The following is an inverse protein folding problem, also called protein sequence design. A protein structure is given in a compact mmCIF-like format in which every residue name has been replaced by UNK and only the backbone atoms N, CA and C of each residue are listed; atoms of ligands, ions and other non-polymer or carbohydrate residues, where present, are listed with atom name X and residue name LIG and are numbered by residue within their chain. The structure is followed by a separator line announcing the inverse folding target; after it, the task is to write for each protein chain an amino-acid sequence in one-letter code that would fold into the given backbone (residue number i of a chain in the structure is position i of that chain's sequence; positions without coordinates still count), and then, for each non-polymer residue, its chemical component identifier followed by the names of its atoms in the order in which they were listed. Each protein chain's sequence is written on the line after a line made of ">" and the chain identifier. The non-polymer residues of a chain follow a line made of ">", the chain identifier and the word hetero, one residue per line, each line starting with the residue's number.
data_IF_955823459058
#
_entry.id   IF_955823459058
#
_cell.length_a   1.000
_cell.length_b   1.000
_cell.length_c   1.000
_cell.angle_alpha   90.00
_cell.angle_beta   90.00
_cell.angle_gamma   90.00
#
_symmetry.space_group_name_H-M   'P 1'
#
loop_
_entity.id
_entity.type
_entity.pdbx_description
1 polymer ?
#
# COMPACT_ATOMS: atom_id res chain seq x y z
N UNK A 1 2.82 -18.25 0.24
CA UNK A 1 3.37 -17.34 -0.89
C UNK A 1 4.78 -18.00 -1.02
N UNK A 2 5.66 -17.52 -0.32
CA UNK A 2 7.30 -18.10 -0.57
C UNK A 2 7.56 -19.28 -0.46
N UNK A 3 6.88 -20.24 0.44
CA UNK A 3 7.12 -21.99 0.01
C UNK A 3 7.05 -22.72 -1.18
N UNK A 4 5.62 -22.24 -1.54
CA UNK A 4 5.51 -22.56 -3.10
C UNK A 4 6.31 -21.76 -4.31
N UNK A 5 6.45 -20.60 -3.52
CA UNK A 5 8.03 -20.10 -5.21
C UNK A 5 9.02 -20.97 -5.01
N UNK A 6 9.50 -21.16 -4.01
CA UNK A 6 10.60 -22.09 -3.31
C UNK A 6 10.91 -23.18 -4.07
N UNK A 7 9.48 -23.72 -3.74
CA UNK A 7 9.06 -25.40 -4.55
C UNK A 7 9.08 -24.85 -5.99
N UNK A 8 9.24 -23.84 -6.85
CA UNK A 8 8.61 -24.13 -8.16
C UNK A 8 7.19 -24.17 -8.92
N UNK A 9 6.00 -24.53 -7.97
CA UNK A 9 4.83 -24.29 -7.79
C UNK A 9 4.34 -22.95 -8.17
N UNK A 10 4.24 -22.60 -9.10
CA UNK A 10 3.84 -21.45 -9.56
C UNK A 10 2.65 -21.24 -9.51
N UNK A 11 1.80 -22.36 -9.95
CA UNK A 11 0.25 -22.44 -10.18
C UNK A 11 -0.87 -22.05 -8.17
N UNK A 12 0.36 -22.53 -6.99
CA UNK A 12 -0.35 -22.89 -6.06
C UNK A 12 0.32 -21.24 -5.62
N UNK A 13 1.34 -20.37 -6.06
CA UNK A 13 1.80 -19.55 -5.57
C UNK A 13 0.60 -18.10 -5.87
N UNK A 14 0.33 -18.55 -7.34
CA UNK A 14 -0.75 -17.16 -7.90
C UNK A 14 -2.06 -17.73 -6.95
N UNK A 15 -2.74 -18.92 -7.12
CA UNK A 15 -3.64 -19.05 -6.48
C UNK A 15 -4.10 -18.34 -4.42
N UNK A 16 -2.58 -18.83 -4.48
CA UNK A 16 -2.50 -18.44 -2.65
C UNK A 16 -2.43 -17.11 -2.60
N UNK A 17 -1.59 -16.06 -3.79
CA UNK A 17 -1.47 -14.90 -4.23
C UNK A 17 -3.28 -14.17 -4.08
N UNK A 18 -4.11 -14.81 -4.89
CA UNK A 18 -5.33 -14.23 -5.25
C UNK A 18 -6.61 -14.46 -4.51
N UNK A 19 -5.73 -15.81 -2.99
CA UNK A 19 -6.91 -15.81 -1.94
C UNK A 19 -6.90 -14.74 -0.94
N UNK A 20 -5.02 -14.02 -0.56
CA UNK A 20 -4.65 -13.13 -0.15
C UNK A 20 -5.61 -11.69 -0.49
N UNK A 21 -5.40 -11.43 -1.91
CA UNK A 21 -6.03 -10.13 -2.28
C UNK A 21 -7.38 -10.31 -1.87
N UNK A 22 -8.04 -11.68 -2.06
CA UNK A 22 -9.72 -11.22 -1.55
C UNK A 22 -10.33 -11.54 -0.26
N UNK A 23 -8.92 -11.93 0.67
CA UNK A 23 -9.40 -11.92 2.15
C UNK A 23 -9.30 -10.57 2.74
N UNK A 24 -10.61 -10.27 3.74
CA UNK A 24 -10.87 -9.30 4.66
C UNK A 24 -9.56 -8.80 5.30
N UNK A 25 -9.52 -9.71 6.00
CA UNK A 25 -8.52 -9.40 7.41
C UNK A 25 -7.26 -8.69 6.47
N UNK A 26 -6.40 -9.64 5.61
CA UNK A 26 -5.60 -9.44 4.83
C UNK A 26 -5.24 -7.71 4.07
N UNK A 27 -6.89 -7.00 3.64
CA UNK A 27 -6.98 -6.27 3.66
C UNK A 27 -7.15 -5.28 4.33
N UNK A 28 -7.73 -5.63 5.35
CA UNK A 28 -7.37 -4.59 7.17
C UNK A 28 -6.19 -4.43 7.49
N UNK A 29 -5.03 -5.62 7.68
CA UNK A 29 -4.26 -5.43 7.91
C UNK A 29 -3.03 -4.71 7.03
N UNK A 30 -3.41 -4.74 5.41
CA UNK A 30 -2.87 -3.39 4.53
C UNK A 30 -3.20 -2.30 4.97
N UNK A 31 -4.30 -2.00 5.14
CA UNK A 31 -5.05 -0.43 5.44
C UNK A 31 -4.32 0.01 6.85
N UNK A 32 -4.31 -0.49 7.74
CA UNK A 32 -3.28 -0.25 8.62
C UNK A 32 -2.03 -0.50 8.97
N UNK A 33 -1.39 -1.14 8.10
CA UNK A 33 -0.14 -0.49 8.19
C UNK A 33 0.17 0.79 7.25
N UNK A 34 -0.44 0.64 6.07
CA UNK A 34 -0.54 1.74 5.57
C UNK A 34 -0.76 3.33 5.94
N UNK A 35 -2.00 3.43 6.92
CA UNK A 35 -2.39 4.61 7.31
C UNK A 35 -1.72 4.95 8.71
N UNK A 36 -1.54 3.81 9.10
CA UNK A 36 -1.78 3.64 10.54
C UNK A 36 0.48 3.81 11.35
N UNK A 37 0.54 2.21 10.91
CA UNK A 37 1.57 2.02 11.22
C UNK A 37 2.93 2.54 10.25
N UNK A 38 2.84 3.28 9.23
CA UNK A 38 4.07 3.51 8.19
C UNK A 38 4.80 5.08 8.77
N UNK A 39 5.83 5.11 8.70
CA UNK A 39 6.28 6.40 9.04
C UNK A 39 6.10 7.01 8.19
N UNK A 40 6.21 7.23 7.02
CA UNK A 40 5.34 8.25 6.11
C UNK A 40 3.74 8.74 5.86
N UNK A 41 3.07 8.35 7.11
CA UNK A 41 1.70 8.03 6.86
C UNK A 41 1.51 10.12 7.63
N UNK A 42 2.46 10.75 8.06
CA UNK A 42 2.14 12.14 8.01
C UNK A 42 2.44 12.81 6.92
N UNK A 43 2.98 12.09 5.87
CA UNK A 43 3.03 12.74 4.45
C UNK A 43 2.08 12.56 3.65
N UNK A 44 1.32 13.48 2.98
CA UNK A 44 0.20 13.54 1.95
C UNK A 44 0.73 12.94 0.62
N UNK A 45 0.05 12.18 0.14
CA UNK A 45 0.11 12.13 -1.57
C UNK A 45 -0.62 13.54 -1.99
N UNK A 46 -0.72 12.67 -3.52
CA UNK A 46 -1.21 13.67 -4.40
C UNK A 46 -2.78 14.09 -4.16
N UNK A 47 -3.19 13.14 -3.44
CA UNK A 47 -4.57 13.83 -3.08
C UNK A 47 -4.58 14.80 -1.67
N UNK A 48 -3.55 15.04 -0.93
CA UNK A 48 -4.05 16.02 0.05
C UNK A 48 -3.83 15.07 1.41
N UNK A 49 -4.09 14.13 1.45
CA UNK A 49 -4.67 13.61 2.84
C UNK A 49 -3.52 12.92 3.26
N UNK A 50 -3.25 13.39 5.12
CA UNK A 50 -2.14 12.83 5.66
C UNK A 50 -2.96 12.11 6.70
N UNK A 51 -3.88 11.89 6.84
CA UNK A 51 -4.51 11.12 8.18
C UNK A 51 -6.19 11.31 7.94
N UNK A 52 -5.92 9.61 7.79
CA UNK A 52 -7.51 8.67 7.31
C UNK A 52 -8.30 8.92 8.81
N UNK A 53 -9.75 9.36 8.98
CA UNK A 53 -10.19 9.10 9.76
C UNK A 53 -10.56 6.82 9.86
N UNK A 54 -11.02 6.84 10.52
CA UNK A 54 -12.29 5.29 11.21
C UNK A 54 -12.60 5.42 9.75
N UNK A 55 -13.31 6.09 9.62
CA UNK A 55 -14.77 5.67 8.24
C UNK A 55 -14.06 5.75 7.25
N UNK A 56 -13.18 6.98 6.97
CA UNK A 56 -12.65 6.72 5.97
C UNK A 56 -11.54 6.01 5.67
N UNK A 57 -11.28 5.07 6.62
CA UNK A 57 -10.07 4.07 6.44
C UNK A 57 -11.58 2.56 5.68
N UNK A 58 -12.71 2.39 6.27
CA UNK A 58 -13.57 1.49 5.51
C UNK A 58 -14.08 1.84 4.42
N UNK A 59 -14.27 3.28 3.79
CA UNK A 59 -14.28 3.46 2.49
C UNK A 59 -13.05 3.00 1.60
N UNK A 60 -11.84 3.40 1.97
CA UNK A 60 -10.62 2.64 1.51
C UNK A 60 -10.71 1.18 1.42
N UNK A 61 -11.50 0.83 2.31
CA UNK A 61 -11.69 -1.09 2.18
C UNK A 61 -13.13 -1.22 0.99
N UNK A 62 -14.06 -0.87 1.12
CA UNK A 62 -15.06 -0.49 0.12
C UNK A 62 -14.24 -0.19 -1.01
N UNK A 63 -13.41 0.89 -1.26
CA UNK A 63 -12.50 1.03 -2.90
C UNK A 63 -11.75 -0.18 -3.48
N UNK A 64 -11.35 -0.67 -2.50
CA UNK A 64 -9.75 -2.00 -2.54
C UNK A 64 -10.71 -2.94 -3.21
N UNK A 65 -12.06 -3.60 -2.72
CA UNK A 65 -13.08 -4.32 -2.42
C UNK A 65 -13.15 -4.36 -4.43
N UNK A 66 -13.96 -3.30 -4.55
CA UNK A 66 -14.72 -2.84 -6.12
C UNK A 66 -13.66 -2.43 -6.81
N UNK A 67 -12.67 -2.77 -6.69
CA UNK A 67 -11.42 -1.96 -7.83
C UNK A 67 -9.80 -2.38 -8.15
N UNK A 68 -9.83 -3.87 -6.60
CA UNK A 68 -8.70 -4.49 -6.66
C UNK A 68 -8.19 -4.90 -8.51
N UNK A 69 -8.94 -5.21 -9.32
CA UNK A 69 -8.39 -6.00 -10.03
C UNK A 69 -7.93 -5.21 -11.09
N UNK A 70 -8.61 -4.04 -11.21
CA UNK A 70 -8.18 -2.80 -12.17
C UNK A 70 -7.85 -1.72 -11.54
N UNK A 71 -7.13 -2.23 -10.97
CA UNK A 71 -6.23 -0.86 -9.74
C UNK A 71 -5.44 -0.15 -10.58
N UNK A 72 -5.84 1.65 -10.82
CA UNK A 72 -5.18 2.42 -11.66
C UNK A 72 -4.50 3.60 -10.41
N UNK A 73 -3.07 3.41 -10.38
CA UNK A 73 -2.77 4.53 -8.87
C UNK A 73 -2.51 5.78 -9.33
N UNK A 74 -1.97 6.69 -9.00
CA UNK A 74 -2.09 8.20 -9.27
C UNK A 74 -0.39 8.39 -9.36
N UNK A 75 -0.68 9.49 -9.83
CA UNK A 75 1.12 10.07 -10.22
C UNK A 75 1.82 9.98 -8.81
N UNK A 76 3.45 10.07 -9.05
CA UNK A 76 4.08 9.91 -7.82
C UNK A 76 3.86 11.96 -7.35
N UNK A 77 4.15 12.07 -6.31
CA UNK A 77 4.50 12.96 -5.52
C UNK A 77 5.98 13.26 -5.23
N UNK A 78 6.70 14.32 -5.45
CA UNK A 78 8.18 14.00 -4.75
C UNK A 78 8.25 14.78 -3.71
N UNK A 79 9.24 14.79 -2.75
CA UNK A 79 9.50 14.93 -1.27
C UNK A 79 11.06 15.21 -1.56
N UNK A 80 11.41 16.53 -1.25
CA UNK A 80 12.59 16.09 -0.69
C UNK A 80 12.67 15.94 0.85
N UNK A 81 14.09 14.46 0.13
CA UNK A 81 14.20 14.27 1.70
C UNK A 81 15.80 14.85 2.35
N UNK A 82 15.29 15.64 3.60
CA UNK A 82 17.08 16.09 3.97
C UNK A 82 17.99 14.90 4.30
N UNK A 83 19.15 14.98 3.53
CA UNK A 83 20.02 14.44 4.37
C UNK A 83 20.88 15.02 5.96
N UNK A 84 21.36 14.20 6.83
CA UNK A 84 21.70 13.99 8.01
C UNK A 84 22.51 15.73 7.84
N UNK A 85 22.92 15.51 6.87
CA UNK A 85 24.04 17.24 6.70
C UNK A 85 23.56 18.18 5.70
N UNK A 86 21.73 18.07 6.18
CA UNK A 86 21.13 19.27 5.77
C UNK A 86 20.75 19.40 3.99
N UNK A 87 21.84 18.68 3.75
CA UNK A 87 21.51 18.81 1.80
C UNK A 87 20.44 17.76 1.53
N UNK A 88 19.87 18.86 0.49
CA UNK A 88 18.36 17.98 0.08
C UNK A 88 19.14 17.09 -0.97
N UNK A 89 18.92 15.59 -1.16
CA UNK A 89 19.05 14.57 -2.32
C UNK A 89 18.43 15.09 -3.82
N UNK A 90 19.85 15.10 -4.44
CA UNK A 90 19.32 15.66 -5.93
C UNK A 90 17.88 14.55 -6.34
N UNK A 91 16.96 15.45 -6.86
CA UNK A 91 15.99 14.74 -7.71
C UNK A 91 16.78 14.85 -9.53
N UNK A 92 16.87 13.64 -9.47
CA UNK A 92 16.71 13.49 -10.97
C UNK A 92 15.32 14.17 -11.91
#
# INVERSE_FOLDING_TARGET
>A
VYKAVREGNLRKARSLQKLIMKSRSAQLLAIRQVTQLNRGKRTAGIDGKHHLSYKERFEVLKKLVSSAENWTHQGLREIPIAKKNGQKLPQE
#
